data_IF_654655039786
#
_entry.id   IF_654655039786
#
_cell.length_a   1.000
_cell.length_b   1.000
_cell.length_c   1.000
_cell.angle_alpha   90.00
_cell.angle_beta   90.00
_cell.angle_gamma   90.00
#
_symmetry.space_group_name_H-M   'P 1'
#
loop_
_entity.id
_entity.type
_entity.pdbx_description
1 polymer ?
#
# COMPACT_ATOMS: atom_id res chain seq x y z
N UNK A 1 -11.68 -37.33 5.49
CA UNK A 1 -11.91 -36.33 5.58
C UNK A 1 -11.81 -35.58 7.27
N UNK A 2 -10.48 -34.94 7.27
CA UNK A 2 -10.51 -34.35 8.75
C UNK A 2 -10.22 -33.02 8.69
N UNK A 3 -11.09 -32.18 9.40
CA UNK A 3 -11.32 -30.68 9.48
C UNK A 3 -11.01 -30.16 10.42
N UNK A 4 -9.85 -29.52 10.27
CA UNK A 4 -9.03 -28.76 11.04
C UNK A 4 -9.54 -27.21 11.58
N UNK A 5 -10.58 -27.25 12.52
CA UNK A 5 -11.07 -26.05 13.20
C UNK A 5 -10.10 -24.88 13.49
N UNK A 6 -10.36 -23.72 12.89
CA UNK A 6 -9.07 -22.58 13.48
C UNK A 6 -9.66 -22.11 14.80
N UNK A 7 -9.65 -22.78 16.25
CA UNK A 7 -9.13 -21.50 17.05
C UNK A 7 -8.36 -21.03 17.37
N UNK A 8 -8.35 -19.69 17.63
CA UNK A 8 -8.10 -18.76 18.81
C UNK A 8 -8.07 -17.20 18.23
N UNK A 9 -9.20 -16.55 19.08
CA UNK A 9 -9.30 -15.27 19.46
C UNK A 9 -8.59 -14.82 20.76
N UNK A 10 -7.44 -14.22 19.95
CA UNK A 10 -6.60 -13.40 20.97
C UNK A 10 -6.38 -11.79 20.13
N UNK A 11 -7.21 -10.31 20.61
CA UNK A 11 -7.31 -9.14 20.04
C UNK A 11 -5.72 -8.82 20.88
N UNK A 12 -4.62 -9.00 19.96
CA UNK A 12 -3.65 -8.51 20.77
C UNK A 12 -3.31 -6.93 20.12
N UNK A 13 -4.35 -6.05 20.88
CA UNK A 13 -3.70 -5.03 20.76
C UNK A 13 -2.53 -3.84 21.23
N UNK A 14 -1.47 -4.82 20.16
CA UNK A 14 -0.22 -3.58 20.49
C UNK A 14 -0.22 -2.37 19.77
N UNK A 15 0.05 -1.13 21.05
CA UNK A 15 0.59 0.49 20.38
C UNK A 15 1.65 -0.10 19.80
N UNK A 16 1.84 -0.11 18.67
CA UNK A 16 3.25 0.67 18.37
C UNK A 16 3.26 2.34 18.76
N UNK A 17 4.21 2.19 19.90
CA UNK A 17 4.99 3.84 20.01
C UNK A 17 5.81 3.61 18.85
N UNK A 18 5.45 4.66 17.67
CA UNK A 18 6.45 5.09 16.99
C UNK A 18 7.61 6.35 17.69
N UNK A 19 9.03 5.20 18.32
CA UNK A 19 10.47 5.79 18.39
C UNK A 19 10.24 6.58 17.56
N UNK A 20 10.66 8.23 17.56
CA UNK A 20 11.12 9.08 16.48
C UNK A 20 12.73 9.29 16.96
N UNK A 21 13.58 8.26 17.44
CA UNK A 21 14.94 8.12 17.76
C UNK A 21 16.01 7.55 17.04
N UNK A 22 14.75 7.25 15.94
CA UNK A 22 15.72 6.36 15.06
C UNK A 22 15.56 6.33 13.40
N UNK A 23 15.35 7.18 12.96
CA UNK A 23 14.76 7.48 11.02
C UNK A 23 15.90 6.91 10.53
N UNK A 24 16.28 5.46 10.67
CA UNK A 24 17.02 4.74 9.42
C UNK A 24 15.88 4.37 8.56
N UNK A 25 15.99 5.99 7.62
CA UNK A 25 15.85 6.40 6.32
C UNK A 25 15.18 5.28 5.73
N UNK A 26 13.62 4.77 6.09
CA UNK A 26 12.67 3.71 5.30
C UNK A 26 13.24 3.98 3.58
N UNK A 27 14.00 3.74 2.88
CA UNK A 27 13.81 4.29 1.56
C UNK A 27 12.78 3.40 0.97
N UNK A 28 12.33 2.60 0.97
CA UNK A 28 11.42 1.86 0.02
C UNK A 28 10.71 1.10 1.61
N UNK A 29 9.42 0.47 0.68
CA UNK A 29 8.52 -0.37 1.22
C UNK A 29 7.79 -0.86 0.13
N UNK A 30 7.45 -2.29 0.27
CA UNK A 30 6.59 -3.09 -0.64
C UNK A 30 5.29 -3.31 -0.32
N UNK A 31 4.37 -3.46 -0.90
CA UNK A 31 2.94 -3.67 -0.43
C UNK A 31 2.58 -4.60 -1.42
N UNK A 32 1.93 -5.64 -0.56
CA UNK A 32 1.45 -6.78 -1.87
C UNK A 32 0.09 -7.29 -1.13
N UNK A 33 -1.02 -7.00 -2.74
CA UNK A 33 -2.36 -6.87 -2.32
C UNK A 33 -3.11 -8.49 -2.77
N UNK A 34 -3.50 -9.35 -2.03
CA UNK A 34 -3.84 -10.85 -2.27
C UNK A 34 -5.08 -10.31 -3.32
N UNK A 35 -5.36 -11.72 -4.41
CA UNK A 35 -6.66 -11.44 -5.19
C UNK A 35 -8.23 -11.07 -4.12
N UNK A 36 -8.84 -10.89 -4.42
CA UNK A 36 -9.80 -10.05 -3.68
C UNK A 36 -9.86 -10.18 -2.64
N UNK A 37 -8.89 -9.12 -1.57
CA UNK A 37 -8.45 -8.73 -0.72
C UNK A 37 -8.87 -6.94 -0.80
N UNK A 38 -9.63 -6.23 0.28
CA UNK A 38 -9.39 -5.07 0.59
C UNK A 38 -8.00 -4.56 0.76
N UNK A 39 -7.21 -5.35 1.98
CA UNK A 39 -6.12 -4.89 2.27
C UNK A 39 -5.26 -5.53 1.62
N UNK A 40 -4.01 -5.02 2.07
CA UNK A 40 -2.47 -5.75 1.65
C UNK A 40 -1.32 -6.02 2.76
N UNK A 41 -0.32 -6.76 2.63
CA UNK A 41 0.84 -7.16 3.64
C UNK A 41 1.74 -5.88 3.19
N UNK A 42 2.27 -5.49 4.14
CA UNK A 42 3.68 -4.30 3.63
C UNK A 42 4.63 -5.06 4.50
N UNK A 43 5.54 -5.28 3.41
CA UNK A 43 7.46 -5.02 4.37
C UNK A 43 7.90 -3.12 4.22
N UNK A 44 8.50 -3.37 5.20
CA UNK A 44 9.62 -2.28 5.79
C UNK A 44 10.69 -2.75 5.67
N UNK A 45 11.48 -1.72 4.51
CA UNK A 45 12.98 -1.73 4.99
C UNK A 45 13.45 -1.85 6.14
N UNK A 46 13.01 -1.49 7.59
CA UNK A 46 13.46 -1.54 8.97
C UNK A 46 13.46 -3.14 9.66
N UNK A 47 12.14 -3.89 9.21
CA UNK A 47 12.12 -5.05 9.28
C UNK A 47 12.16 -6.26 8.21
N UNK A 48 13.37 -6.34 7.66
CA UNK A 48 13.34 -7.23 6.49
C UNK A 48 12.96 -8.31 6.70
N UNK A 49 12.23 -9.15 5.79
CA UNK A 49 11.33 -10.64 6.08
C UNK A 49 9.91 -10.66 6.83
N UNK A 50 9.36 -9.82 7.64
CA UNK A 50 8.48 -9.32 8.16
C UNK A 50 7.14 -8.47 7.68
N UNK A 51 6.87 -9.80 7.19
CA UNK A 51 5.47 -8.83 6.65
C UNK A 51 4.30 -8.53 7.30
N UNK A 52 3.63 -7.60 7.82
CA UNK A 52 2.85 -6.90 8.39
C UNK A 52 1.58 -6.51 7.39
N UNK A 53 0.49 -6.84 8.54
CA UNK A 53 -0.66 -6.81 7.95
C UNK A 53 -0.58 -4.78 7.44
N UNK A 54 -1.56 -4.69 6.41
CA UNK A 54 -1.74 -3.57 6.12
C UNK A 54 -2.76 -2.95 7.16
N UNK A 55 -2.30 -1.47 7.65
CA UNK A 55 -3.03 -0.46 8.24
C UNK A 55 -4.53 -0.47 7.94
N UNK A 56 -4.91 -0.47 6.83
CA UNK A 56 -6.44 0.34 6.44
C UNK A 56 -6.40 -0.62 4.90
N UNK A 57 -7.44 -0.23 4.58
CA UNK A 57 -7.95 -1.20 2.78
C UNK A 57 -7.31 0.02 1.91
N UNK A 58 -7.14 -0.21 1.07
CA UNK A 58 -6.11 0.51 0.17
C UNK A 58 -7.15 1.17 -0.86
N UNK A 59 -7.74 1.01 -0.69
CA UNK A 59 -9.18 2.03 -1.31
C UNK A 59 -9.57 3.21 0.20
N UNK A 60 -9.15 3.31 0.99
CA UNK A 60 -8.86 4.41 2.14
C UNK A 60 -8.46 5.81 1.89
N UNK A 61 -8.78 6.76 2.01
CA UNK A 61 -8.09 8.28 1.64
C UNK A 61 -7.02 8.18 2.66
N UNK A 62 -6.81 7.19 3.62
CA UNK A 62 -5.55 7.62 4.69
C UNK A 62 -5.52 6.39 5.31
N UNK A 63 -4.57 6.53 6.17
CA UNK A 63 -3.71 5.12 6.94
C UNK A 63 -2.71 4.24 6.60
N UNK A 64 -2.32 4.45 5.62
CA UNK A 64 -1.14 3.51 4.60
C UNK A 64 -0.39 4.62 4.22
N UNK A 65 0.66 3.98 3.80
CA UNK A 65 2.13 4.86 3.51
C UNK A 65 1.58 4.86 1.80
N UNK A 66 0.96 4.10 0.64
CA UNK A 66 0.60 4.08 -0.12
C UNK A 66 -0.22 5.58 -0.84
N UNK A 67 -1.44 5.55 0.28
CA UNK A 67 -1.99 7.19 0.43
C UNK A 67 -1.64 8.37 0.19
N UNK A 68 -0.98 8.39 1.68
CA UNK A 68 0.46 9.60 2.21
C UNK A 68 1.49 9.99 0.75
N UNK A 69 1.98 8.89 0.07
CA UNK A 69 2.89 9.45 -0.91
C UNK A 69 2.03 10.31 -2.47
N UNK A 70 0.91 9.68 -2.55
CA UNK A 70 0.35 10.69 -3.59
C UNK A 70 -0.87 11.32 -3.51
N UNK A 71 -0.69 11.92 -1.96
CA UNK A 71 -1.90 12.69 -1.59
C UNK A 71 -1.89 14.12 -2.15
N UNK A 72 -0.71 14.58 -2.64
CA UNK A 72 -0.63 16.32 -3.27
C UNK A 72 -0.74 15.53 -4.70
N UNK A 73 -0.53 14.68 -5.49
CA UNK A 73 -1.15 14.22 -6.92
C UNK A 73 -2.72 14.22 -6.72
N UNK A 74 -3.59 13.20 -6.06
CA UNK A 74 -4.41 13.02 -5.99
C UNK A 74 -5.62 14.76 -6.04
N UNK A 75 -4.87 15.24 -4.87
CA UNK A 75 -5.23 16.33 -4.38
C UNK A 75 -5.19 17.44 -5.51
N UNK A 76 -4.32 17.44 -6.20
CA UNK A 76 -3.90 18.49 -7.14
C UNK A 76 -3.54 19.40 -6.32
N UNK A 77 -2.50 19.40 -5.80
CA UNK A 77 -1.75 20.36 -4.84
C UNK A 77 -0.77 21.49 -5.81
N UNK A 78 -0.43 22.83 -5.37
CA UNK A 78 0.72 23.26 -6.36
C UNK A 78 1.66 23.01 -5.92
N UNK A 79 2.70 23.13 -6.84
CA UNK A 79 3.73 22.83 -7.29
C UNK A 79 4.27 20.99 -7.11
N UNK A 80 3.21 20.64 -7.68
CA UNK A 80 3.59 18.77 -7.21
C UNK A 80 3.28 18.67 -8.92
N UNK A 81 4.18 18.10 -9.43
CA UNK A 81 4.33 17.80 -10.98
C UNK A 81 4.75 16.04 -10.82
N UNK A 82 3.55 15.40 -11.55
CA UNK A 82 4.12 13.87 -11.79
C UNK A 82 3.41 13.74 -13.13
N UNK A 83 3.78 12.53 -13.35
CA UNK A 83 4.01 11.41 -14.76
C UNK A 83 3.09 10.51 -14.44
N UNK A 84 2.05 10.29 -15.35
CA UNK A 84 1.25 8.33 -14.91
C UNK A 84 1.01 8.03 -16.56
N UNK A 85 1.57 6.84 -16.33
CA UNK A 85 1.32 5.98 -17.21
C UNK A 85 -0.03 4.87 -17.35
N UNK A 86 -0.64 4.85 -18.12
CA UNK A 86 -1.44 3.99 -18.75
C UNK A 86 -1.77 3.09 -20.45
N UNK A 87 -2.33 1.81 -20.17
CA UNK A 87 -2.58 1.55 -21.45
C UNK A 87 -3.48 1.88 -22.14
N UNK A 88 -4.72 2.58 -21.59
CA UNK A 88 -5.31 3.56 -22.44
C UNK A 88 -5.20 5.56 -22.09
N UNK A 89 -4.17 5.75 -22.46
CA UNK A 89 -3.80 7.26 -21.90
C UNK A 89 -5.39 7.96 -22.21
N UNK A 90 -5.31 8.86 -21.36
CA UNK A 90 -6.50 9.52 -21.17
C UNK A 90 -6.82 10.84 -22.64
N UNK A 91 -5.32 11.17 -22.84
CA UNK A 91 -5.01 12.34 -23.30
C UNK A 91 -4.91 11.95 -25.44
N UNK A 92 -4.73 10.33 -25.45
CA UNK A 92 -5.11 9.91 -26.63
C UNK A 92 -6.14 8.46 -26.89
N UNK A 93 -7.23 8.95 -27.35
CA UNK A 93 -8.55 8.01 -27.39
C UNK A 93 -8.24 7.16 -28.98
N UNK A 94 -8.34 5.92 -28.32
CA UNK A 94 -7.76 4.92 -29.64
C UNK A 94 -6.48 4.25 -29.95
N UNK A 95 -5.76 4.73 -28.87
CA UNK A 95 -4.90 4.13 -28.89
C UNK A 95 -4.70 3.35 -27.71
N UNK A 96 -4.17 1.58 -27.66
CA UNK A 96 -4.49 1.03 -26.77
C UNK A 96 -2.94 -0.04 -26.95
N UNK A 97 -2.40 -0.08 -25.53
CA UNK A 97 -1.10 -0.38 -25.98
C UNK A 97 -0.97 -2.01 -25.45
N UNK A 98 0.06 -3.11 -25.62
CA UNK A 98 -0.08 -4.40 -25.03
C UNK A 98 0.60 -4.43 -23.77
N UNK A 99 1.05 -3.44 -22.59
CA UNK A 99 1.27 -3.12 -21.24
C UNK A 99 0.04 -3.11 -20.45
N UNK A 100 -0.53 -3.97 -19.42
CA UNK A 100 -0.69 -3.60 -18.35
C UNK A 100 -0.12 -3.05 -16.98
N UNK A 101 1.52 -2.80 -17.06
CA UNK A 101 1.54 -2.15 -16.01
C UNK A 101 1.22 -0.75 -15.45
N UNK A 102 1.21 -0.45 -14.50
CA UNK A 102 1.15 0.83 -14.19
C UNK A 102 2.42 1.47 -13.12
#
# INVERSE_FOLDING_TARGET
MQSQRWSSRRRLVTKHKHNAGNQNNVHRAILYKGPTQPNGKVLLSTAPGNWADGAAQLTAAAGHSLAGSLAGVVGNAQGITFLAYNNVPPAVPNVQTKSNSK
#
